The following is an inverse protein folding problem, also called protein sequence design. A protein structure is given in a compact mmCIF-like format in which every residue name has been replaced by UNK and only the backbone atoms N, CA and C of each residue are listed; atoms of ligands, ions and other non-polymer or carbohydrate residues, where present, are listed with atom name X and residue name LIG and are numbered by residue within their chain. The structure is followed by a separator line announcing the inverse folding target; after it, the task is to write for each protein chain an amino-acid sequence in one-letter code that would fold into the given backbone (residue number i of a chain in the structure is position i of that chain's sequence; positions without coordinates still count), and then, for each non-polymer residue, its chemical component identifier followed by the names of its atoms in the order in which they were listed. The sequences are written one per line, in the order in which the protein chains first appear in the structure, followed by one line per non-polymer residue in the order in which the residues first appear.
data_IF_679610609777
#
_entry.id   IF_679610609777
#
_cell.length_a   1.000
_cell.length_b   1.000
_cell.length_c   1.000
_cell.angle_alpha   90.00
_cell.angle_beta   90.00
_cell.angle_gamma   90.00
#
_symmetry.space_group_name_H-M   'P 1'
#
loop_
_entity.id
_entity.type
_entity.pdbx_description
1 polymer ?
#
# COMPACT_ATOMS: atom_id res chain seq x y z
N UNK A 1 7.33 -30.94 24.53
CA UNK A 1 8.39 -29.95 23.53
C UNK A 1 7.69 -29.75 22.41
N UNK A 2 6.74 -28.82 21.82
CA UNK A 2 6.39 -28.44 20.75
C UNK A 2 7.69 -28.26 19.81
N UNK A 3 7.87 -29.09 18.77
CA UNK A 3 8.75 -28.89 17.32
C UNK A 3 8.74 -27.62 17.05
N UNK A 4 10.66 -27.04 17.34
CA UNK A 4 10.43 -24.97 16.57
C UNK A 4 10.73 -25.10 14.98
N UNK A 5 8.89 -25.30 14.73
CA UNK A 5 8.67 -25.46 12.96
C UNK A 5 9.55 -24.20 12.02
N UNK A 6 10.55 -24.17 11.52
CA UNK A 6 11.10 -23.19 10.67
C UNK A 6 9.60 -21.99 10.47
N UNK A 7 10.33 -20.91 10.35
CA UNK A 7 9.18 -20.06 9.76
C UNK A 7 8.51 -20.04 8.40
N UNK A 8 7.84 -20.38 8.13
CA UNK A 8 6.81 -20.66 6.65
C UNK A 8 6.30 -19.20 6.53
N UNK A 9 6.91 -18.72 5.19
CA UNK A 9 6.31 -17.01 5.09
C UNK A 9 5.47 -17.52 3.14
N UNK A 10 5.28 -18.98 3.42
CA UNK A 10 4.30 -19.43 2.07
C UNK A 10 3.33 -19.02 2.13
N UNK A 11 2.72 -18.19 1.47
CA UNK A 11 1.26 -18.03 0.49
C UNK A 11 0.51 -18.90 -0.51
N UNK A 12 1.47 -19.89 -0.86
CA UNK A 12 0.75 -20.99 -1.86
C UNK A 12 -1.10 -21.60 -1.83
N UNK A 13 -1.64 -21.45 -2.45
CA UNK A 13 -3.49 -21.31 -2.10
C UNK A 13 -3.59 -20.05 -1.87
N UNK A 14 -2.98 -19.19 -1.73
CA UNK A 14 -3.52 -17.64 -1.25
C UNK A 14 -3.83 -16.93 -2.41
N UNK A 15 -4.96 -16.35 -2.29
CA UNK A 15 -5.27 -14.65 -3.45
C UNK A 15 -4.89 -13.54 -2.35
N UNK A 16 -3.78 -12.89 -3.45
CA UNK A 16 -4.13 -11.21 -2.96
C UNK A 16 -4.69 -10.83 -4.08
N UNK A 17 -5.01 -9.33 -3.36
CA UNK A 17 -5.59 -8.19 -3.97
C UNK A 17 -4.52 -7.18 -3.67
N UNK A 18 -4.04 -6.45 -4.72
CA UNK A 18 -3.42 -5.17 -4.67
C UNK A 18 -3.75 -3.97 -5.37
N UNK A 19 -4.26 -2.92 -4.57
CA UNK A 19 -4.88 -2.07 -5.30
C UNK A 19 -3.38 -0.79 -5.57
N UNK A 20 -3.54 -0.19 -6.48
CA UNK A 20 -2.18 0.49 -7.14
C UNK A 20 -1.57 -0.18 -7.48
N UNK A 21 -1.96 -1.41 -7.83
CA UNK A 21 -0.64 -2.13 -8.27
C UNK A 21 0.09 -2.00 -9.72
N UNK A 22 -0.02 -1.44 -10.34
CA UNK A 22 0.45 -1.09 -11.97
C UNK A 22 2.13 -0.83 -11.74
N UNK A 23 2.37 -0.04 -10.77
CA UNK A 23 3.89 0.84 -10.73
C UNK A 23 4.17 0.48 -9.27
N UNK A 24 5.58 1.07 -8.98
CA UNK A 24 5.87 1.22 -7.79
C UNK A 24 5.88 0.28 -6.17
N UNK A 25 5.43 1.10 -5.48
CA UNK A 25 5.30 0.26 -4.41
C UNK A 25 4.39 -0.64 -4.67
N UNK A 26 3.01 -0.44 -5.01
CA UNK A 26 1.83 -1.39 -4.95
C UNK A 26 2.46 -2.75 -5.85
N UNK A 27 3.46 -2.70 -7.61
CA UNK A 27 3.59 -3.59 -7.95
C UNK A 27 4.85 -4.26 -7.43
N UNK A 28 5.85 -3.90 -6.72
CA UNK A 28 6.76 -4.60 -5.69
C UNK A 28 6.19 -5.51 -4.79
N UNK A 29 5.17 -5.04 -4.14
CA UNK A 29 4.41 -5.84 -2.83
C UNK A 29 3.58 -7.14 -4.17
N UNK A 30 2.83 -6.81 -5.17
CA UNK A 30 2.35 -7.70 -5.73
C UNK A 30 3.86 -8.96 -6.32
N UNK A 31 4.71 -8.66 -6.54
CA UNK A 31 5.78 -9.07 -6.90
C UNK A 31 6.18 -9.99 -5.89
N UNK A 32 6.47 -9.76 -4.48
CA UNK A 32 6.91 -10.20 -3.25
C UNK A 32 5.84 -11.65 -3.03
N UNK A 33 4.58 -10.89 -3.12
CA UNK A 33 3.52 -11.78 -2.73
C UNK A 33 3.28 -13.16 -3.74
N UNK A 34 3.63 -12.59 -4.85
CA UNK A 34 3.64 -13.71 -6.20
C UNK A 34 4.87 -14.71 -5.48
N UNK A 35 5.60 -14.27 -5.46
CA UNK A 35 7.31 -14.81 -5.30
C UNK A 35 7.23 -15.87 -3.91
N UNK A 36 6.25 -15.73 -2.66
CA UNK A 36 5.77 -16.22 -2.01
C UNK A 36 4.42 -17.45 -1.90
N UNK A 37 4.05 -17.06 -3.23
CA UNK A 37 3.32 -18.36 -3.95
C UNK A 37 1.68 -17.78 -3.63
N UNK A 38 1.18 -16.48 -3.85
CA UNK A 38 0.15 -16.14 -3.99
C UNK A 38 -0.26 -16.20 -5.27
N UNK A 39 -1.77 -16.12 -5.69
CA UNK A 39 -2.62 -15.73 -6.79
C UNK A 39 -2.39 -14.23 -6.57
N UNK A 40 -2.35 -13.64 -7.51
CA UNK A 40 -3.13 -12.00 -7.15
C UNK A 40 -4.10 -11.52 -8.23
N UNK A 41 -4.56 -10.63 -7.75
CA UNK A 41 -5.67 -9.36 -8.62
C UNK A 41 -4.89 -8.30 -7.96
N UNK A 42 -4.63 -7.60 -8.96
CA UNK A 42 -3.71 -6.62 -9.66
C UNK A 42 -4.71 -5.13 -10.02
N UNK A 43 -4.95 -4.58 -9.24
CA UNK A 43 -6.25 -3.36 -9.15
C UNK A 43 -5.84 -2.34 -9.52
N UNK A 44 -5.29 -1.24 -10.43
CA UNK A 44 -5.07 -0.21 -10.81
C UNK A 44 -6.40 1.43 -11.41
N UNK A 45 -6.21 2.52 -11.55
CA UNK A 45 -7.21 3.09 -11.71
C UNK A 45 -6.45 3.05 -13.41
N UNK A 46 -5.47 2.83 -13.87
CA UNK A 46 -5.19 2.54 -15.55
C UNK A 46 -4.92 1.19 -15.47
N UNK A 47 -5.76 0.99 -16.06
CA UNK A 47 -6.07 -0.61 -16.27
C UNK A 47 -4.79 -1.55 -17.21
N UNK A 48 -4.14 -0.28 -18.29
CA UNK A 48 -3.07 -0.88 -19.09
C UNK A 48 -2.09 -1.54 -18.27
N UNK A 49 -1.29 -0.11 -17.46
CA UNK A 49 -0.12 -0.63 -16.40
C UNK A 49 -0.98 -1.56 -15.45
N UNK A 50 -1.81 -2.11 -14.97
CA UNK A 50 -1.93 -3.35 -14.26
C UNK A 50 -2.00 -4.72 -15.18
N UNK A 51 -2.43 -4.72 -16.30
CA UNK A 51 -2.50 -5.51 -17.12
C UNK A 51 -0.60 -6.00 -17.15
N UNK A 52 0.08 -4.83 -17.45
CA UNK A 52 1.64 -5.46 -17.11
C UNK A 52 2.62 -5.69 -16.18
N UNK A 53 1.83 -5.28 -15.04
CA UNK A 53 2.11 -6.05 -14.02
C UNK A 53 1.29 -7.09 -13.60
N UNK A 54 0.41 -8.14 -14.21
CA UNK A 54 -0.07 -8.91 -14.18
C UNK A 54 1.05 -9.71 -14.95
N UNK A 55 1.16 -9.61 -15.83
CA UNK A 55 2.13 -10.23 -16.83
C UNK A 55 3.68 -10.82 -16.29
N UNK A 56 4.16 -9.67 -15.36
CA UNK A 56 5.52 -9.60 -14.64
C UNK A 56 5.05 -11.23 -13.51
N UNK A 57 3.78 -11.29 -12.56
CA UNK A 57 3.40 -12.40 -12.20
C UNK A 57 3.00 -13.69 -12.22
N UNK A 58 2.31 -13.44 -13.80
CA UNK A 58 2.34 -14.48 -14.77
C UNK A 58 3.51 -15.04 -14.98
N UNK A 59 4.74 -14.30 -15.36
CA UNK A 59 5.94 -14.90 -15.55
C UNK A 59 6.65 -15.38 -14.43
N UNK A 60 6.04 -15.07 -13.38
CA UNK A 60 6.80 -16.06 -11.96
C UNK A 60 5.57 -17.16 -11.83
N UNK A 61 5.01 -18.00 -13.02
CA UNK A 61 4.36 -18.90 -12.68
C UNK A 61 3.12 -19.06 -11.75
N UNK A 62 2.44 -17.42 -11.51
CA UNK A 62 1.65 -17.07 -10.62
C UNK A 62 0.10 -17.45 -11.48
N UNK A 63 -1.08 -17.08 -11.01
CA UNK A 63 -2.02 -16.89 -11.65
C UNK A 63 -2.42 -15.36 -11.38
N UNK A 64 -2.59 -14.90 -12.39
CA UNK A 64 -2.50 -13.07 -12.14
C UNK A 64 -3.99 -12.56 -12.93
N UNK A 65 -4.45 -11.40 -12.67
CA UNK A 65 -5.67 -10.80 -13.40
C UNK A 65 -5.41 -9.00 -12.92
N UNK A 66 -5.26 -8.73 -14.21
CA UNK A 66 -5.67 -7.18 -13.96
C UNK A 66 -7.43 -6.91 -14.10
N UNK A 67 -7.52 -5.91 -12.81
CA UNK A 67 -8.85 -5.60 -12.90
C UNK A 67 -8.76 -3.66 -12.78
N UNK A 68 -9.62 -2.78 -13.42
CA UNK A 68 -9.69 -1.84 -13.24
C UNK A 68 -10.56 -1.44 -11.68
N UNK A 69 -10.05 -0.38 -11.14
CA UNK A 69 -10.88 0.62 -10.00
C UNK A 69 -10.41 1.58 -9.85
N UNK A 70 -11.50 2.67 -9.62
CA UNK A 70 -11.66 3.75 -8.70
C UNK A 70 -11.97 3.71 -7.43
N UNK A 71 -10.70 3.99 -6.28
CA UNK A 71 -11.12 3.40 -5.02
C UNK A 71 -11.58 4.52 -4.58
N UNK A 72 -11.62 5.36 -5.22
CA UNK A 72 -12.72 6.96 -4.45
C UNK A 72 -14.35 6.72 -4.73
N UNK A 73 -14.58 5.53 -5.80
CA UNK A 73 -15.50 5.25 -6.06
C UNK A 73 -16.25 3.84 -5.15
N UNK A 74 -17.67 3.82 -4.52
CA UNK A 74 -17.93 2.56 -3.85
C UNK A 74 -18.54 2.04 -5.01
N UNK A 75 -19.21 2.32 -6.07
CA UNK A 75 -19.27 1.18 -6.91
C UNK A 75 -18.50 0.30 -7.52
N UNK A 76 -17.51 1.41 -7.77
CA UNK A 76 -16.25 0.64 -8.61
C UNK A 76 -15.92 -0.41 -7.91
N UNK A 77 -15.38 -0.04 -6.39
CA UNK A 77 -14.40 -0.81 -5.46
C UNK A 77 -15.45 -2.21 -5.32
N UNK A 78 -17.31 -2.29 -5.21
CA UNK A 78 -17.95 -3.23 -5.17
C UNK A 78 -17.60 -4.18 -6.41
N UNK A 79 -17.32 -3.73 -7.32
CA UNK A 79 -17.31 -4.25 -8.84
C UNK A 79 -16.48 -4.99 -8.51
N UNK A 80 -15.12 -4.27 -8.25
CA UNK A 80 -13.72 -5.28 -8.01
C UNK A 80 -13.64 -6.53 -7.10
N UNK A 81 -15.03 -5.96 -5.95
CA UNK A 81 -14.88 -7.49 -5.12
C UNK A 81 -15.48 -8.40 -5.69
N UNK A 82 -16.74 -7.92 -6.50
CA UNK A 82 -17.45 -9.20 -7.31
C UNK A 82 -16.80 -9.93 -8.13
N UNK A 83 -15.54 -9.25 -9.23
CA UNK A 83 -15.01 -9.74 -10.20
C UNK A 83 -13.85 -10.47 -9.35
N UNK A 84 -13.24 -10.48 -8.12
CA UNK A 84 -12.52 -10.98 -7.56
C UNK A 84 -13.61 -12.30 -6.87
N UNK A 85 -14.31 -12.48 -6.04
CA UNK A 85 -15.31 -13.45 -6.20
C UNK A 85 -15.41 -14.28 -7.31
N UNK A 86 -15.79 -14.04 -8.51
CA UNK A 86 -16.37 -14.58 -9.84
C UNK A 86 -15.30 -15.38 -10.40
N UNK A 87 -13.45 -14.95 -10.15
CA UNK A 87 -12.78 -15.29 -10.74
C UNK A 87 -12.03 -16.27 -9.61
N UNK A 88 -12.01 -16.09 -8.14
CA UNK A 88 -11.10 -16.88 -7.42
C UNK A 88 -12.03 -17.54 -6.12
N UNK A 89 -13.22 -17.00 -6.03
CA UNK A 89 -13.52 -17.64 -4.96
C UNK A 89 -13.39 -17.19 -3.63
N UNK A 90 -12.38 -16.46 -3.43
CA UNK A 90 -11.75 -16.23 -2.12
C UNK A 90 -11.28 -14.67 -2.15
N UNK A 91 -10.56 -14.43 -1.16
CA UNK A 91 -9.63 -12.72 -0.76
C UNK A 91 -8.85 -13.52 0.51
N UNK A 92 -7.61 -14.13 0.89
CA UNK A 92 -6.88 -14.13 1.30
C UNK A 92 -6.07 -12.91 2.21
N UNK A 93 -5.75 -12.22 1.17
CA UNK A 93 -4.44 -10.83 1.31
C UNK A 93 -4.99 -9.65 0.30
N UNK A 94 -5.35 -8.81 1.09
CA UNK A 94 -5.79 -7.45 0.93
C UNK A 94 -4.52 -6.28 1.16
N UNK A 95 -3.71 -5.76 0.28
CA UNK A 95 -3.15 -4.65 -0.09
C UNK A 95 -3.63 -3.39 -0.04
N UNK A 96 -4.41 -2.49 0.97
CA UNK A 96 -4.85 -1.35 0.46
C UNK A 96 -3.74 -0.13 -0.22
N UNK A 97 -3.19 -0.02 -1.50
CA UNK A 97 -1.92 0.83 -1.70
C UNK A 97 -2.21 1.82 -2.24
N UNK A 98 -3.25 1.96 -3.49
CA UNK A 98 -3.58 3.17 -4.19
C UNK A 98 -3.86 4.46 -3.44
N UNK A 99 -2.95 5.43 -3.84
CA UNK A 99 -2.95 6.53 -3.39
C UNK A 99 -2.12 7.20 -4.00
N UNK A 100 -2.36 9.06 -3.47
CA UNK A 100 -2.00 10.27 -4.58
C UNK A 100 -1.39 10.89 -3.49
N UNK A 101 -0.61 12.26 -4.07
CA UNK A 101 0.35 12.58 -3.24
C UNK A 101 0.12 14.01 -3.92
N UNK A 102 0.03 15.46 -3.26
CA UNK A 102 0.12 16.61 -4.06
C UNK A 102 1.10 17.80 -3.25
N UNK A 103 1.77 19.03 -3.54
CA UNK A 103 2.16 19.63 -2.63
C UNK A 103 1.58 21.03 -2.69
N UNK A 104 1.26 21.67 -0.99
CA UNK A 104 0.46 22.58 -1.51
C UNK A 104 0.61 23.17 0.05
N UNK A 105 0.99 24.84 0.15
CA UNK A 105 0.80 25.30 1.67
C UNK A 105 -0.75 25.37 2.01
N UNK A 106 -0.99 25.40 3.18
CA UNK A 106 -2.50 25.29 4.04
C UNK A 106 -3.18 26.85 3.18
N UNK A 107 -2.81 27.94 3.43
CA UNK A 107 -3.44 29.28 2.66
C UNK A 107 -3.41 29.07 1.35
N UNK A 108 -3.23 28.19 0.26
CA UNK A 108 -3.20 28.30 -0.72
C UNK A 108 -3.73 26.78 -1.69
N UNK A 109 -3.99 26.14 -0.32
CA UNK A 109 -4.66 24.86 -0.90
C UNK A 109 -6.22 24.61 -1.31
N UNK A 110 -6.55 24.80 -2.87
CA UNK A 110 -8.07 24.33 -3.23
C UNK A 110 -8.44 23.02 -2.05
N UNK A 111 -9.77 23.20 -1.45
CA UNK A 111 -10.58 22.76 -0.58
C UNK A 111 -10.78 21.42 -1.88
N UNK A 112 -10.77 21.61 -3.49
CA UNK A 112 -11.42 20.33 -3.86
C UNK A 112 -10.01 19.29 -4.20
N UNK A 113 -8.58 19.83 -4.07
CA UNK A 113 -7.27 18.98 -3.55
C UNK A 113 -7.38 18.68 -2.79
N UNK A 114 -7.89 19.35 -1.40
CA UNK A 114 -8.57 18.56 -0.20
C UNK A 114 -8.88 17.40 -0.38
N UNK A 115 -9.95 17.46 -1.08
CA UNK A 115 -11.20 16.28 -0.75
C UNK A 115 -10.56 14.93 -1.83
N UNK A 116 -9.83 15.32 -3.28
CA UNK A 116 -8.93 14.58 -3.73
C UNK A 116 -8.39 13.66 -2.84
N UNK A 117 -7.27 14.20 -2.26
CA UNK A 117 -6.25 13.33 -1.76
C UNK A 117 -6.63 12.84 -0.78
N UNK A 118 -8.35 12.72 0.40
CA UNK A 118 -8.97 12.39 1.54
C UNK A 118 -9.78 11.32 0.87
N UNK A 119 -10.40 11.76 -0.48
CA UNK A 119 -11.22 10.22 -0.91
C UNK A 119 -10.50 9.22 -1.65
N UNK A 120 -9.17 9.52 -2.24
CA UNK A 120 -8.60 8.45 -2.37
C UNK A 120 -7.86 7.77 -1.42
N UNK A 121 -6.66 8.54 -0.62
CA UNK A 121 -6.02 8.16 0.54
C UNK A 121 -6.84 7.25 1.31
N UNK A 122 -7.97 7.86 1.82
CA UNK A 122 -8.36 7.46 3.58
C UNK A 122 -9.33 6.94 2.99
N UNK A 123 -10.32 7.61 2.22
CA UNK A 123 -12.19 7.05 2.11
C UNK A 123 -11.49 5.60 1.33
N UNK A 124 -10.83 6.06 0.26
CA UNK A 124 -10.66 4.56 -0.52
C UNK A 124 -10.18 3.32 0.25
N UNK A 125 -9.48 3.74 0.87
CA UNK A 125 -9.12 2.54 2.21
C UNK A 125 -10.28 1.92 2.70
N UNK A 126 -11.18 2.98 3.65
CA UNK A 126 -12.25 2.57 3.91
C UNK A 126 -13.09 1.36 3.73
N UNK A 127 -13.10 2.37 1.98
CA UNK A 127 -14.22 1.52 0.96
C UNK A 127 -13.62 -0.13 0.77
N UNK A 128 -12.54 -0.19 0.23
CA UNK A 128 -11.79 -1.13 0.30
C UNK A 128 -11.84 -1.96 1.35
N UNK A 129 -11.51 -1.91 2.42
CA UNK A 129 -11.61 -2.41 3.57
C UNK A 129 -13.09 -3.23 3.39
N UNK A 130 -14.14 -2.29 3.64
CA UNK A 130 -15.36 -2.50 4.05
C UNK A 130 -16.06 -3.78 3.13
N UNK A 131 -15.37 -3.52 1.64
CA UNK A 131 -16.09 -4.51 0.73
C UNK A 131 -15.28 -6.20 0.86
N UNK A 132 -14.10 -6.00 1.26
CA UNK A 132 -12.75 -6.93 1.05
C UNK A 132 -13.32 -7.81 2.56
N UNK A 133 -13.53 -7.33 3.90
CA UNK A 133 -14.59 -7.96 4.73
C UNK A 133 -15.29 -8.60 4.46
N UNK A 134 -16.01 -8.26 3.45
CA UNK A 134 -17.32 -9.62 3.79
C UNK A 134 -17.05 -10.40 2.85
N UNK A 135 -16.06 -10.71 1.78
CA UNK A 135 -15.48 -11.94 0.79
C UNK A 135 -14.79 -12.48 2.03
N UNK A 136 -14.14 -11.89 3.28
CA UNK A 136 -12.91 -12.62 3.85
C UNK A 136 -13.63 -13.35 4.93
N UNK A 137 -14.49 -12.52 5.79
CA UNK A 137 -15.88 -13.48 6.71
C UNK A 137 -16.12 -14.95 5.66
N UNK A 138 -16.53 -15.05 4.88
CA UNK A 138 -17.21 -16.25 4.36
C UNK A 138 -16.21 -17.66 4.30
N UNK A 139 -14.61 -17.19 4.95
CA UNK A 139 -13.68 -17.77 4.81
C UNK A 139 -13.20 -18.30 6.12
N UNK A 140 -13.63 -17.09 7.33
CA UNK A 140 -12.77 -17.07 8.39
C UNK A 140 -11.42 -16.59 8.46
N UNK A 141 -10.83 -15.72 7.33
CA UNK A 141 -9.52 -15.78 7.26
C UNK A 141 -9.63 -14.39 6.67
N UNK A 142 -8.61 -13.45 6.94
CA UNK A 142 -8.08 -12.09 6.13
C UNK A 142 -6.57 -11.62 6.87
N UNK A 143 -6.51 -11.06 6.18
CA UNK A 143 -5.03 -10.32 5.92
C UNK A 143 -5.23 -8.87 5.16
N UNK A 144 -5.62 -7.99 6.15
CA UNK A 144 -5.62 -6.78 5.42
C UNK A 144 -4.38 -6.04 5.85
N UNK A 145 -3.56 -5.05 4.70
CA UNK A 145 -2.81 -4.34 5.12
C UNK A 145 -2.57 -2.70 4.33
N UNK A 146 -3.10 -1.45 4.76
CA UNK A 146 -3.39 -0.21 4.06
C UNK A 146 -2.13 0.72 4.23
N UNK A 147 -1.53 0.87 3.57
CA UNK A 147 -0.70 1.98 2.46
C UNK A 147 -0.63 3.16 3.66
N UNK A 148 0.04 2.93 4.89
CA UNK A 148 -0.11 4.49 5.53
C UNK A 148 1.36 5.31 4.59
N UNK A 149 2.08 5.77 5.62
CA UNK A 149 3.29 6.45 5.31
C UNK A 149 3.82 6.84 6.50
N UNK A 150 5.59 7.73 6.87
CA UNK A 150 6.28 8.23 7.44
C UNK A 150 5.13 9.38 7.80
N UNK A 151 4.57 10.12 6.78
CA UNK A 151 3.43 11.16 6.80
C UNK A 151 2.37 10.67 7.59
N UNK A 152 2.03 9.92 7.93
CA UNK A 152 0.80 9.97 8.79
C UNK A 152 1.38 9.05 10.47
N UNK A 153 2.70 9.62 10.56
CA UNK A 153 3.25 9.23 11.74
C UNK A 153 4.37 10.87 12.13
N UNK A 154 4.27 11.54 11.54
CA UNK A 154 5.12 12.79 11.69
C UNK A 154 4.68 13.56 10.28
N UNK A 155 4.33 14.89 10.70
CA UNK A 155 3.74 15.81 9.54
C UNK A 155 4.89 16.49 8.71
N UNK A 156 4.68 17.17 7.26
CA UNK A 156 5.55 17.53 6.59
C UNK A 156 5.16 18.99 6.25
N UNK A 157 5.83 19.96 5.85
CA UNK A 157 5.72 21.44 5.36
C UNK A 157 4.56 20.68 4.19
N UNK A 158 3.95 21.60 3.47
CA UNK A 158 2.72 21.62 2.13
C UNK A 158 2.56 20.29 1.77
N UNK A 159 3.07 18.97 2.44
CA UNK A 159 1.49 18.10 2.88
C UNK A 159 0.78 17.83 3.67
N UNK A 160 0.00 19.04 4.15
CA UNK A 160 -0.76 18.73 5.31
C UNK A 160 -1.62 17.71 5.27
N UNK A 161 -2.65 17.88 3.81
CA UNK A 161 -3.57 17.60 3.46
C UNK A 161 -2.94 15.45 3.07
N UNK A 162 -1.91 15.46 2.85
CA UNK A 162 -1.46 14.50 2.20
C UNK A 162 -1.13 13.61 3.61
N UNK A 163 -0.29 14.49 4.72
CA UNK A 163 -0.20 13.70 6.13
C UNK A 163 -2.04 13.48 6.60
N UNK A 164 -2.77 14.44 6.69
CA UNK A 164 -4.06 14.34 7.38
C UNK A 164 -4.64 12.67 7.02
N UNK A 165 -4.32 12.55 5.45
CA UNK A 165 -4.82 11.12 5.05
C UNK A 165 -4.28 9.91 5.27
N UNK A 166 -3.22 9.92 5.44
CA UNK A 166 -2.19 8.65 6.50
C UNK A 166 -2.23 8.69 7.85
N UNK A 167 -2.24 9.94 8.78
CA UNK A 167 -3.02 9.51 9.72
C UNK A 167 -4.93 9.10 9.95
N UNK A 168 -4.94 9.46 9.17
CA UNK A 168 -6.62 8.83 9.14
C UNK A 168 -6.38 7.05 9.04
N UNK A 169 -5.64 6.89 8.01
CA UNK A 169 -5.30 5.27 7.33
C UNK A 169 -4.38 4.45 9.03
N UNK A 170 -3.72 5.19 9.76
CA UNK A 170 -3.14 4.57 10.88
C UNK A 170 -4.33 4.21 12.09
N UNK A 171 -5.18 5.60 12.28
CA UNK A 171 -5.85 5.90 13.12
C UNK A 171 -7.45 5.02 12.45
N UNK A 172 -7.62 4.46 11.58
CA UNK A 172 -8.62 3.66 11.22
C UNK A 172 -8.38 1.76 11.54
N UNK A 173 -6.65 2.11 10.79
CA UNK A 173 -6.02 0.33 10.63
C UNK A 173 -6.96 0.01 11.99
N UNK A 174 -6.32 0.80 13.22
CA UNK A 174 -5.50 0.37 14.94
C UNK A 174 -7.45 0.52 15.46
N UNK A 175 -8.76 0.93 14.96
CA UNK A 175 -9.81 0.48 15.48
C UNK A 175 -10.21 -1.05 14.49
N UNK A 176 -9.99 -0.43 13.33
CA UNK A 176 -10.80 -1.84 12.35
C UNK A 176 -10.23 -2.69 13.00
N UNK A 177 -8.61 -3.26 13.38
CA UNK A 177 -8.01 -3.92 13.81
C UNK A 177 -8.95 -4.67 15.49
N UNK A 178 -9.23 -4.04 15.58
CA UNK A 178 -10.34 -4.53 17.14
C UNK A 178 -11.20 -4.59 17.02
N UNK A 179 -12.21 -4.00 15.86
CA UNK A 179 -13.36 -4.87 15.55
C UNK A 179 -13.31 -5.93 14.83
N UNK A 180 -12.54 -6.61 14.66
CA UNK A 180 -12.24 -7.78 13.76
C UNK A 180 -11.55 -8.89 13.97
N UNK A 181 -10.76 -8.69 15.27
CA UNK A 181 -9.61 -9.48 15.92
C UNK A 181 -10.34 -10.85 16.51
N UNK A 182 -11.18 -10.95 16.38
CA UNK A 182 -12.25 -12.26 16.66
C UNK A 182 -12.34 -13.02 15.27
N UNK A 183 -12.38 -12.84 13.92
CA UNK A 183 -13.13 -13.31 13.17
C UNK A 183 -11.70 -13.87 12.12
N UNK A 184 -10.70 -14.09 13.05
CA UNK A 184 -9.31 -14.71 11.97
C UNK A 184 -8.93 -13.94 11.19
N UNK A 185 -8.99 -12.09 11.52
CA UNK A 185 -8.77 -11.44 10.20
C UNK A 185 -7.53 -10.56 10.77
N UNK A 186 -6.55 -9.96 10.48
CA UNK A 186 -5.27 -9.26 10.86
C UNK A 186 -5.63 -8.31 10.17
N UNK A 187 -5.03 -6.66 10.54
CA UNK A 187 -5.85 -5.21 10.18
C UNK A 187 -4.19 -4.50 10.27
N UNK A 188 -3.45 -4.21 9.24
CA UNK A 188 -2.05 -3.54 9.84
C UNK A 188 -2.24 -2.00 8.74
N UNK A 189 -1.44 -1.34 9.33
CA UNK A 189 -0.57 -0.40 8.42
C UNK A 189 0.70 -1.09 8.12
N UNK A 190 1.25 -0.74 6.96
CA UNK A 190 2.77 -0.20 6.49
C UNK A 190 2.93 1.26 6.34
N UNK A 191 4.10 1.54 6.46
CA UNK A 191 4.17 2.95 6.44
C UNK A 191 5.81 3.07 5.72
N UNK A 192 5.65 3.03 4.36
CA UNK A 192 7.01 3.38 4.21
C UNK A 192 7.97 4.86 4.28
N UNK A 193 9.06 4.76 4.14
CA UNK A 193 9.78 5.98 4.27
C UNK A 193 9.89 6.71 2.51
N UNK A 194 11.14 7.33 2.07
CA UNK A 194 11.32 7.18 0.89
C UNK A 194 11.87 6.11 0.33
N UNK A 195 10.95 6.13 -0.61
CA UNK A 195 11.22 4.99 -1.65
C UNK A 195 11.23 5.95 -2.97
N UNK A 196 11.95 5.01 -3.73
CA UNK A 196 12.78 5.42 -5.04
C UNK A 196 11.52 5.32 -6.33
N UNK A 197 10.64 5.35 -6.14
CA UNK A 197 9.41 5.50 -7.10
C UNK A 197 9.24 6.36 -8.29
N UNK A 198 8.01 6.75 -9.03
CA UNK A 198 7.97 8.05 -9.86
C UNK A 198 7.31 8.59 -8.63
N UNK A 199 6.75 9.07 -7.33
CA UNK A 199 6.06 9.49 -6.44
C UNK A 199 7.31 10.34 -6.11
N UNK A 200 8.65 9.91 -5.96
CA UNK A 200 9.79 10.48 -5.51
C UNK A 200 10.81 11.25 -6.56
N UNK A 201 11.24 10.52 -7.80
CA UNK A 201 11.66 10.15 -8.71
C UNK A 201 11.10 10.56 -9.82
N UNK A 202 12.03 11.88 -11.26
CA UNK A 202 11.59 12.25 -12.31
C UNK A 202 11.18 13.57 -11.90
N UNK A 203 10.42 14.33 -13.33
CA UNK A 203 10.75 15.75 -13.32
C UNK A 203 9.02 16.44 -12.79
N UNK A 204 8.21 15.54 -11.89
CA UNK A 204 6.98 15.06 -11.68
C UNK A 204 7.43 14.43 -10.64
N UNK A 205 8.33 14.23 -9.91
CA UNK A 205 8.47 13.21 -8.32
C UNK A 205 8.66 15.02 -7.28
N UNK A 206 8.73 13.83 -6.49
CA UNK A 206 8.87 14.94 -5.04
C UNK A 206 10.27 15.83 -5.11
N UNK A 207 11.36 15.20 -5.49
CA UNK A 207 13.08 15.34 -5.41
C UNK A 207 12.88 16.43 -6.24
N UNK A 208 12.59 16.49 -8.00
CA UNK A 208 12.14 17.73 -8.61
C UNK A 208 11.20 18.68 -8.20
N UNK A 209 10.35 18.96 -7.54
CA UNK A 209 9.62 19.30 -6.58
C UNK A 209 10.45 20.65 -5.74
N UNK A 210 11.02 19.83 -4.82
CA UNK A 210 12.00 19.86 -4.09
C UNK A 210 13.33 20.60 -3.99
N UNK A 211 13.23 20.49 -5.31
CA UNK A 211 15.36 20.97 -5.70
C UNK A 211 15.42 21.91 -5.40
N UNK A 212 16.16 22.51 -4.92
CA UNK A 212 16.67 23.55 -4.90
C UNK A 212 17.45 24.60 -5.67
N UNK A 213 17.25 26.18 -5.81
CA UNK A 213 17.67 26.58 -7.48
C UNK A 213 19.11 26.49 -7.71
N UNK A 214 18.96 25.76 -9.18
CA UNK A 214 19.83 25.23 -9.72
C UNK A 214 20.29 23.88 -9.17
N UNK A 215 19.70 23.22 -8.81
CA UNK A 215 19.82 21.65 -8.32
C UNK A 215 19.18 20.78 -9.16
N UNK A 216 19.57 19.88 -9.94
CA UNK A 216 19.19 18.91 -10.67
C UNK A 216 18.11 18.21 -9.52
N UNK A 217 17.33 16.90 -10.32
CA UNK A 217 16.75 16.11 -9.66
C UNK A 217 17.29 15.67 -8.67
N UNK A 218 18.33 15.07 -9.74
CA UNK A 218 19.64 13.87 -9.09
C UNK A 218 20.07 13.76 -8.01
N UNK A 219 20.47 15.37 -7.71
CA UNK A 219 21.13 16.07 -6.50
C UNK A 219 20.00 16.05 -5.43
N UNK A 220 18.74 16.87 -6.10
CA UNK A 220 18.20 17.01 -4.67
C UNK A 220 17.45 15.43 -4.18
N UNK A 221 17.36 13.94 -5.43
CA UNK A 221 17.34 13.15 -4.78
C UNK A 221 18.34 12.54 -3.31
N UNK A 222 19.75 12.79 -4.05
CA UNK A 222 20.91 12.63 -2.94
C UNK A 222 20.61 12.86 -1.67
N UNK A 223 20.32 14.33 -1.66
CA UNK A 223 20.85 15.31 -0.91
C UNK A 223 19.49 14.98 -0.22
N UNK A 224 18.38 14.39 -0.49
CA UNK A 224 16.69 13.62 0.34
C UNK A 224 17.14 13.05 1.02
N UNK A 225 18.06 11.87 0.39
CA UNK A 225 18.59 10.56 1.11
C UNK A 225 19.34 10.88 1.88
N UNK A 226 20.45 11.30 2.04
CA UNK A 226 21.73 12.03 2.89
C UNK A 226 21.19 12.41 4.46
N UNK A 227 20.29 13.37 4.00
CA UNK A 227 19.41 14.34 4.95
C UNK A 227 18.01 14.05 5.76
N UNK A 228 17.42 13.20 4.97
CA UNK A 228 16.00 12.39 6.16
C UNK A 228 16.46 11.55 6.59
N UNK A 229 17.24 9.94 5.68
CA UNK A 229 17.48 9.09 6.59
C UNK A 229 18.82 9.03 6.78
N UNK A 230 18.31 8.19 8.42
CA UNK A 230 19.66 8.14 9.12
C UNK A 230 20.23 7.06 8.69
N UNK A 231 20.24 5.67 7.93
CA UNK A 231 20.84 5.13 7.44
C UNK A 231 21.48 5.52 6.11
N UNK A 232 20.73 6.79 5.63
CA UNK A 232 21.62 7.53 4.18
C UNK A 232 21.24 6.81 2.96
N UNK A 233 20.72 6.26 2.49
CA UNK A 233 19.78 5.50 1.43
C UNK A 233 18.42 5.05 1.75
N UNK A 234 17.75 4.95 0.48
CA UNK A 234 16.17 5.15 0.33
C UNK A 234 15.87 3.62 0.34
N UNK A 235 15.08 3.67 0.74
CA UNK A 235 14.02 1.95 1.23
C UNK A 235 13.85 1.77 -0.59
N UNK A 236 13.55 0.63 -1.02
CA UNK A 236 13.61 0.25 -1.70
C UNK A 236 11.56 -0.87 -1.97
N UNK A 237 11.05 -0.95 -3.15
CA UNK A 237 10.05 -1.56 -3.18
C UNK A 237 10.16 -2.81 -2.70
N UNK A 238 11.02 -3.67 -3.06
CA UNK A 238 11.34 -5.17 -1.71
C UNK A 238 11.14 -5.32 -1.04
N UNK A 239 11.70 -3.90 0.04
CA UNK A 239 11.58 -3.51 1.46
C UNK A 239 10.09 -3.73 1.87
N UNK A 240 9.37 -2.99 1.31
CA UNK A 240 8.47 -2.86 1.40
C UNK A 240 6.96 -4.20 0.94
N UNK A 241 7.72 -4.88 0.08
CA UNK A 241 7.56 -6.37 -0.10
C UNK A 241 7.56 -7.29 0.46
N UNK A 242 9.04 -7.42 1.36
CA UNK A 242 9.17 -8.46 2.43
C UNK A 242 8.42 -8.15 3.82
N UNK A 243 8.18 -6.74 3.88
CA UNK A 243 6.88 -6.87 5.20
C UNK A 243 5.80 -7.17 5.11
N UNK A 244 5.29 -6.76 3.90
CA UNK A 244 4.01 -7.54 3.20
C UNK A 244 3.67 -8.82 3.43
N UNK A 245 4.61 -9.48 2.55
CA UNK A 245 4.83 -10.66 2.63
C UNK A 245 4.43 -11.10 5.06
N UNK A 246 5.30 -10.62 5.37
CA UNK A 246 5.66 -11.12 6.84
C UNK A 246 3.93 -10.62 7.35
N UNK A 247 3.29 -9.46 7.03
CA UNK A 247 2.35 -9.52 7.69
C UNK A 247 0.94 -10.05 7.36
N UNK A 248 1.38 -11.16 5.83
CA UNK A 248 0.40 -11.88 5.40
C UNK A 248 0.56 -12.90 6.02
N UNK A 249 1.84 -13.23 6.32
CA UNK A 249 2.12 -14.84 7.20
C UNK A 249 1.54 -14.52 9.10
N UNK A 250 1.49 -13.42 9.14
CA UNK A 250 1.68 -13.29 11.04
C UNK A 250 0.29 -13.61 11.51
N UNK A 251 -0.09 -14.39 12.05
CA UNK A 251 -1.75 -14.89 12.76
C UNK A 251 -1.65 -13.38 13.66
N UNK A 252 -0.78 -13.02 14.54
CA UNK A 252 -0.79 -12.43 16.08
C UNK A 252 -0.21 -10.90 15.73
N UNK A 253 0.03 -10.44 14.86
CA UNK A 253 0.36 -9.11 14.15
C UNK A 253 -0.86 -8.69 13.82
N UNK A 254 -1.56 -7.40 14.15
CA UNK A 254 -2.73 -6.79 13.96
C UNK A 254 -2.89 -4.87 14.87
N UNK A 255 -3.68 -4.26 14.25
CA UNK A 255 -3.37 -3.16 14.60
C UNK A 255 -2.25 -2.18 14.49
N UNK A 256 -0.96 -2.63 13.83
CA UNK A 256 0.46 -2.11 13.98
C UNK A 256 0.13 -1.20 12.75
N UNK A 257 0.97 -0.06 13.24
CA UNK A 257 1.34 0.82 12.39
C UNK A 257 3.04 0.86 11.79
N UNK A 258 3.37 -0.58 11.20
CA UNK A 258 4.96 -0.49 10.76
C UNK A 258 5.66 0.56 9.93
N UNK A 259 6.59 1.35 10.36
CA UNK A 259 7.37 2.25 9.30
C UNK A 259 8.47 0.92 8.52
N UNK A 260 8.74 1.20 7.44
CA UNK A 260 9.78 0.73 6.59
C UNK A 260 10.59 2.04 6.01
N UNK A 261 11.53 2.63 6.87
CA UNK A 261 11.47 4.00 6.52
C UNK A 261 13.05 4.65 7.13
N UNK A 262 14.40 3.43 7.40
CA UNK A 262 15.43 4.16 7.54
C UNK A 262 15.83 4.47 8.68
N UNK A 263 14.94 4.73 9.50
CA UNK A 263 14.98 5.41 10.94
C UNK A 263 14.32 6.63 10.65
N UNK A 264 13.90 7.33 9.87
CA UNK A 264 13.21 8.45 9.82
C UNK A 264 11.97 9.20 11.05
N UNK A 265 11.27 8.16 11.38
CA UNK A 265 10.44 8.25 12.45
C UNK A 265 10.72 8.09 13.40
N UNK A 266 11.79 7.69 13.97
CA UNK A 266 12.33 7.44 15.54
C UNK A 266 12.73 9.15 15.95
#
# INVERSE_FOLDING_TARGET
MSEFNAVNFSLNGKVALVTGAGRGIGQGIALSLAQAGADLVLADYDLGIAQEAAALVQALGRRAVALQVDVSKPESVASLIEQVRAQFGRLDVAVNNAGVVSLGRVDELAVSEWDRIMNINARGVFLCCQAELKLMREHNFGRIINLASIAGKVGFPDLSHYSASKFAVIGFTNAFAKEVAREGITVNALCPGVVGTGMWRGDEGLSARWAQPGETEVQSWERHQSSLLPQGEAQTVEDMGQLAVYLACAPHVTGQAIAVDGGFSL
#
